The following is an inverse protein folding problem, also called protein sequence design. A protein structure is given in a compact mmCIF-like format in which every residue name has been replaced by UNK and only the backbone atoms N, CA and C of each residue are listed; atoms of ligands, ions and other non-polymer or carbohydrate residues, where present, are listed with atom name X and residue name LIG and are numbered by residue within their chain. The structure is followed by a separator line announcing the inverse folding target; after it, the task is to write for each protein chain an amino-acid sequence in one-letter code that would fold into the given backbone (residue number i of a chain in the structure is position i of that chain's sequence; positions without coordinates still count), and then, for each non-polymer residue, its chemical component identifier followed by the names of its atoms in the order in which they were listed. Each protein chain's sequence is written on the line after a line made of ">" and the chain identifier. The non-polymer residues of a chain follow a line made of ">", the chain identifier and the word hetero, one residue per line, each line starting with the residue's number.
data_IF_645361701324
#
_entry.id   IF_645361701324
#
_cell.length_a   1.000
_cell.length_b   1.000
_cell.length_c   1.000
_cell.angle_alpha   90.00
_cell.angle_beta   90.00
_cell.angle_gamma   90.00
#
_symmetry.space_group_name_H-M   'P 1'
#
loop_
_entity.id
_entity.type
_entity.pdbx_description
1 polymer ?
#
# COMPACT_ATOMS: atom_id res chain seq x y z
N UNK A 1 9.88 4.49 -14.13
CA UNK A 1 10.22 4.04 -12.66
C UNK A 1 9.33 5.26 -11.54
N UNK A 2 8.02 5.86 -12.02
CA UNK A 2 7.21 6.75 -10.99
C UNK A 2 6.61 6.42 -9.85
N UNK A 3 6.16 5.08 -10.32
CA UNK A 3 5.46 4.61 -8.95
C UNK A 3 6.29 4.39 -8.00
N UNK A 4 7.19 3.32 -7.93
CA UNK A 4 8.68 2.97 -7.28
C UNK A 4 9.28 4.17 -6.12
N UNK A 5 8.99 5.48 -6.79
CA UNK A 5 10.34 6.73 -6.35
C UNK A 5 8.70 7.32 -5.82
N UNK A 6 7.16 7.45 -5.65
CA UNK A 6 6.39 7.85 -4.82
C UNK A 6 6.15 7.20 -3.60
N UNK A 7 6.30 5.59 -3.67
CA UNK A 7 6.46 4.84 -2.44
C UNK A 7 7.66 4.75 -1.89
N UNK A 8 8.72 5.37 -2.51
CA UNK A 8 10.16 5.35 -1.55
C UNK A 8 10.15 7.05 -1.06
N UNK A 9 9.27 7.81 -1.59
CA UNK A 9 9.09 9.10 -1.21
C UNK A 9 8.05 8.99 0.58
N UNK A 10 6.91 8.22 -0.05
CA UNK A 10 6.11 8.29 1.27
C UNK A 10 5.83 7.33 2.12
N UNK A 11 6.96 6.08 1.99
CA UNK A 11 6.59 5.14 3.37
C UNK A 11 8.14 4.66 3.72
N UNK A 12 7.87 4.29 4.72
CA UNK A 12 9.37 3.56 5.34
C UNK A 12 8.84 2.08 5.24
N UNK A 13 10.15 1.25 4.96
CA UNK A 13 10.03 -0.56 4.74
C UNK A 13 10.54 -0.60 5.49
N UNK A 14 10.31 -1.73 6.44
CA UNK A 14 11.19 -2.68 7.39
C UNK A 14 10.16 -4.47 7.33
N UNK A 15 11.34 -4.98 8.27
CA UNK A 15 10.67 -6.35 8.49
C UNK A 15 9.83 -6.09 9.04
N UNK A 16 8.85 -7.04 9.23
CA UNK A 16 7.88 -7.38 9.60
C UNK A 16 8.52 -7.72 11.38
N UNK A 17 7.27 -7.44 12.56
CA UNK A 17 7.79 -7.95 14.35
C UNK A 17 7.26 -9.02 14.30
N UNK A 18 8.16 -9.48 14.99
CA UNK A 18 7.42 -10.99 15.27
C UNK A 18 6.40 -11.04 17.02
N UNK A 19 5.26 -11.38 17.09
CA UNK A 19 4.48 -10.60 17.85
C UNK A 19 4.71 -11.01 19.50
N UNK A 20 5.39 -12.29 19.27
CA UNK A 20 6.20 -12.97 20.84
C UNK A 20 7.12 -12.98 21.24
N UNK A 21 7.95 -13.21 20.08
CA UNK A 21 9.65 -12.54 20.67
C UNK A 21 9.60 -11.28 20.47
N UNK A 22 9.29 -10.28 19.54
CA UNK A 22 9.30 -8.59 19.60
C UNK A 22 10.54 -8.65 18.10
N UNK A 23 10.77 -9.55 17.96
CA UNK A 23 12.39 -9.56 17.24
C UNK A 23 12.14 -9.61 15.35
N UNK A 24 12.58 -8.74 14.38
CA UNK A 24 12.64 -8.77 13.01
C UNK A 24 12.26 -9.98 12.48
N UNK A 25 11.24 -10.09 11.65
CA UNK A 25 10.90 -11.43 10.69
C UNK A 25 11.97 -11.34 9.41
N UNK A 26 12.58 -12.18 9.52
CA UNK A 26 13.91 -12.03 8.29
C UNK A 26 12.81 -12.37 6.73
N UNK A 27 13.02 -11.55 6.14
CA UNK A 27 12.59 -11.84 4.64
C UNK A 27 13.59 -12.95 3.82
N UNK A 28 13.30 -14.09 3.05
CA UNK A 28 13.52 -15.11 2.35
C UNK A 28 13.91 -14.23 1.21
N UNK A 29 14.91 -14.06 0.74
CA UNK A 29 15.10 -13.64 -0.71
C UNK A 29 15.09 -14.64 -1.60
N UNK A 30 14.97 -16.12 -1.58
CA UNK A 30 15.31 -17.11 -2.53
C UNK A 30 13.53 -17.85 -2.97
N UNK A 31 13.11 -17.32 -1.90
CA UNK A 31 11.53 -17.29 -1.69
C UNK A 31 10.81 -17.33 -3.09
N UNK A 32 10.83 -17.84 -4.18
CA UNK A 32 10.23 -17.37 -5.46
C UNK A 32 8.95 -18.72 -5.27
N UNK A 33 8.20 -18.10 -6.37
CA UNK A 33 6.79 -19.09 -6.93
C UNK A 33 7.64 -19.59 -8.46
N UNK A 34 7.15 -20.94 -8.13
CA UNK A 34 7.94 -21.92 -9.26
C UNK A 34 6.61 -21.76 -10.75
N UNK A 35 7.57 -21.54 -11.43
CA UNK A 35 6.58 -20.86 -13.13
C UNK A 35 7.51 -20.30 -14.01
N UNK A 36 6.56 -20.17 -14.39
CA UNK A 36 6.88 -19.85 -16.20
C UNK A 36 6.91 -17.76 -15.82
N UNK A 37 6.37 -17.35 -14.77
CA UNK A 37 6.61 -15.87 -14.20
C UNK A 37 7.45 -16.20 -12.66
N UNK A 38 8.36 -15.25 -12.99
CA UNK A 38 9.23 -15.47 -11.92
C UNK A 38 8.72 -14.14 -10.58
N UNK A 39 7.79 -14.30 -9.70
CA UNK A 39 7.68 -13.49 -8.87
C UNK A 39 8.37 -13.95 -7.21
N UNK A 40 8.49 -12.90 -6.41
CA UNK A 40 8.84 -13.71 -4.57
C UNK A 40 7.51 -14.25 -4.14
N UNK A 41 7.23 -14.91 -2.98
CA UNK A 41 6.13 -15.36 -2.83
C UNK A 41 6.07 -14.41 -1.39
N UNK A 42 4.40 -13.97 -0.90
CA UNK A 42 4.04 -13.27 -0.26
C UNK A 42 4.62 -13.84 0.74
N UNK A 43 5.59 -12.45 1.69
CA UNK A 43 5.79 -12.24 2.72
C UNK A 43 5.72 -11.15 3.76
N UNK A 44 5.64 -10.71 4.69
CA UNK A 44 5.25 -10.32 5.61
C UNK A 44 6.81 -9.32 5.79
N UNK A 45 6.10 -7.90 5.96
CA UNK A 45 6.90 -6.62 6.11
C UNK A 45 5.72 -5.69 7.02
N UNK A 46 6.74 -4.47 7.46
CA UNK A 46 5.84 -3.11 7.89
C UNK A 46 5.97 -1.99 6.91
N UNK A 47 4.81 -1.47 5.86
CA UNK A 47 4.80 0.06 5.19
C UNK A 47 4.36 1.22 6.16
N UNK A 48 4.85 2.02 6.60
CA UNK A 48 4.23 3.17 7.40
C UNK A 48 4.49 4.42 6.69
N UNK A 49 3.89 5.43 6.54
CA UNK A 49 4.15 6.66 6.34
C UNK A 49 5.19 7.22 6.38
N UNK A 50 5.65 8.22 6.21
CA UNK A 50 7.33 8.37 6.87
C UNK A 50 7.46 9.68 7.83
N UNK A 51 5.99 10.09 8.01
CA UNK A 51 5.15 11.16 8.89
C UNK A 51 4.32 11.11 8.67
N UNK A 52 3.62 12.08 9.75
CA UNK A 52 2.29 12.86 9.17
C UNK A 52 1.73 13.42 8.41
N UNK A 53 2.64 14.36 8.11
CA UNK A 53 2.58 15.35 6.96
C UNK A 53 2.59 14.24 5.38
N UNK A 54 3.44 13.76 5.54
CA UNK A 54 3.14 12.42 3.97
C UNK A 54 1.82 11.49 3.88
N UNK A 55 1.71 11.43 5.02
CA UNK A 55 0.11 10.68 4.95
C UNK A 55 -0.70 11.63 4.48
N UNK A 56 -1.01 13.16 5.35
CA UNK A 56 -1.72 14.33 5.15
C UNK A 56 -1.48 14.83 3.38
N UNK A 57 -0.53 14.68 2.84
CA UNK A 57 -0.21 14.72 2.05
C UNK A 57 -1.09 13.66 0.30
N UNK A 58 -0.69 12.62 1.12
CA UNK A 58 -1.50 11.06 0.41
C UNK A 58 -3.15 11.41 -0.06
N UNK A 59 -3.24 11.68 1.47
CA UNK A 59 -5.08 11.73 1.70
C UNK A 59 -5.05 12.86 0.84
N UNK A 60 -4.75 14.20 1.01
CA UNK A 60 -5.70 15.46 0.18
C UNK A 60 -5.23 14.73 -1.56
N UNK A 61 -4.10 14.28 -1.81
CA UNK A 61 -3.98 14.21 -3.36
C UNK A 61 -5.06 12.50 -3.67
N UNK A 62 -5.01 11.65 -2.96
CA UNK A 62 -6.35 10.87 -3.50
C UNK A 62 -7.80 11.48 -3.22
N UNK A 63 -8.49 12.64 -2.14
CA UNK A 63 -9.10 13.33 -2.40
C UNK A 63 -9.37 14.16 -4.01
N UNK A 64 -8.72 14.69 -3.97
CA UNK A 64 -8.85 15.52 -4.91
C UNK A 64 -8.38 14.88 -6.23
N UNK A 65 -7.68 13.35 -6.49
CA UNK A 65 -8.11 13.21 -7.69
C UNK A 65 -9.21 12.55 -7.79
N UNK A 66 -10.31 11.84 -7.34
CA UNK A 66 -11.51 11.57 -7.23
C UNK A 66 -12.34 11.90 -8.62
N UNK A 67 -12.54 13.12 -8.86
CA UNK A 67 -13.37 13.51 -10.19
C UNK A 67 -12.38 12.59 -11.32
N UNK A 68 -11.42 12.51 -11.15
CA UNK A 68 -10.59 11.85 -12.36
C UNK A 68 -11.12 10.65 -12.50
N UNK A 69 -11.11 9.49 -10.81
CA UNK A 69 -11.89 8.91 -11.26
C UNK A 69 -12.92 8.07 -11.29
N UNK A 70 -14.18 9.17 -11.35
CA UNK A 70 -15.77 8.63 -10.99
C UNK A 70 -16.18 7.88 -12.47
N UNK A 71 -15.30 8.08 -13.23
CA UNK A 71 -16.08 7.50 -14.55
C UNK A 71 -15.56 5.53 -14.47
N UNK A 72 -14.90 5.50 -13.55
CA UNK A 72 -14.50 4.43 -13.43
C UNK A 72 -14.92 3.40 -12.20
N UNK A 73 -15.87 3.97 -11.67
CA UNK A 73 -16.34 3.32 -10.00
C UNK A 73 -17.57 2.87 -10.34
N UNK A 74 -17.55 1.96 -11.66
CA UNK A 74 -18.86 1.31 -11.94
C UNK A 74 -19.14 0.12 -10.96
N UNK A 75 -17.66 -0.61 -11.47
CA UNK A 75 -17.34 -2.11 -10.59
C UNK A 75 -16.80 -2.47 -9.24
N UNK A 76 -16.55 -1.01 -8.73
CA UNK A 76 -16.32 -1.26 -7.59
C UNK A 76 -17.32 -1.86 -6.09
N UNK A 77 -16.42 -2.76 -5.49
CA UNK A 77 -16.84 -3.46 -3.87
C UNK A 77 -17.69 -2.40 -3.32
N UNK A 78 -18.82 -2.81 -2.54
CA UNK A 78 -20.13 -2.52 -1.84
C UNK A 78 -18.69 -1.52 -0.88
N UNK A 79 -17.99 -2.25 -0.22
CA UNK A 79 -17.06 -1.31 0.78
C UNK A 79 -15.97 -0.44 0.00
N UNK A 80 -15.89 -0.37 -0.96
CA UNK A 80 -14.82 0.82 -1.83
C UNK A 80 -15.69 1.82 -2.04
N UNK A 81 -16.99 1.77 -2.22
CA UNK A 81 -18.02 2.35 -2.71
C UNK A 81 -18.83 3.33 -1.23
N UNK A 82 -18.88 2.61 -0.17
CA UNK A 82 -19.12 2.65 1.18
C UNK A 82 -17.55 3.97 2.02
N UNK A 83 -16.53 3.30 1.65
CA UNK A 83 -15.72 4.35 1.98
C UNK A 83 -15.49 5.59 1.00
N UNK A 84 -15.53 5.90 -0.29
CA UNK A 84 -15.75 7.12 -1.08
C UNK A 84 -16.99 7.52 -0.27
N UNK A 85 -18.42 7.07 -0.24
CA UNK A 85 -19.73 8.47 0.24
C UNK A 85 -18.77 9.02 1.58
N UNK A 86 -17.87 8.06 2.43
CA UNK A 86 -17.42 8.74 3.43
C UNK A 86 -16.81 9.88 3.37
N UNK A 87 -15.67 9.69 2.31
CA UNK A 87 -14.65 10.66 1.98
C UNK A 87 -15.40 12.17 1.25
N UNK A 88 -16.40 11.68 0.85
CA UNK A 88 -17.20 13.09 -0.48
C UNK A 88 -18.06 13.56 0.66
N UNK A 89 -18.06 13.69 1.88
CA UNK A 89 -19.51 14.54 2.92
C UNK A 89 -18.56 15.48 3.59
#
# INVERSE_FOLDING_TARGET
>A
MLNTMNLIWAFDFSPAVDAETQKPIPVDIHDYAKGILTAPNPFKCTIKPRSAHHAEVIHHDFVAAGPAFEPFERDLRQEDLDYIKIQRK
#
